data_IF_309182920707
#
_entry.id   IF_309182920707
#
_cell.length_a   1.000
_cell.length_b   1.000
_cell.length_c   1.000
_cell.angle_alpha   90.00
_cell.angle_beta   90.00
_cell.angle_gamma   90.00
#
_symmetry.space_group_name_H-M   'P 1'
#
loop_
_entity.id
_entity.type
_entity.pdbx_description
1 polymer ?
#
# COMPACT_ATOMS: atom_id res chain seq x y z
N UNK A 1 5.14 31.12 -8.95
CA UNK A 1 5.87 30.47 -9.55
C UNK A 1 5.51 28.60 -8.01
N UNK A 2 4.93 28.03 -8.79
CA UNK A 2 4.41 26.27 -8.17
C UNK A 2 5.56 25.88 -7.98
N UNK A 3 6.38 26.03 -6.72
CA UNK A 3 7.29 25.53 -5.72
C UNK A 3 6.33 24.19 -5.48
N UNK A 4 6.54 23.27 -5.80
CA UNK A 4 6.01 22.00 -5.92
C UNK A 4 7.36 21.56 -5.24
N UNK A 5 8.09 21.93 -4.07
CA UNK A 5 8.74 21.14 -3.48
C UNK A 5 7.60 20.27 -2.60
N UNK A 6 7.48 19.66 -2.70
CA UNK A 6 6.67 18.15 -1.70
C UNK A 6 8.01 17.36 -1.84
N UNK A 7 8.88 17.35 -1.31
CA UNK A 7 9.81 16.63 -0.75
C UNK A 7 9.45 15.63 -0.19
N UNK A 8 9.14 14.53 -1.02
CA UNK A 8 8.65 13.47 -0.39
C UNK A 8 9.76 12.98 0.78
N UNK A 9 9.68 13.08 1.94
CA UNK A 9 9.24 12.37 3.06
C UNK A 9 8.46 11.14 2.89
N UNK A 10 9.23 10.30 3.01
CA UNK A 10 8.73 9.05 2.93
C UNK A 10 7.41 8.99 3.76
N UNK A 11 6.40 9.92 3.70
CA UNK A 11 5.41 10.02 4.27
C UNK A 11 4.43 8.96 4.61
N UNK A 12 3.38 9.48 5.52
CA UNK A 12 2.91 7.81 6.48
C UNK A 12 2.58 7.00 5.53
N UNK A 13 3.27 5.59 5.40
CA UNK A 13 3.28 4.90 4.52
C UNK A 13 1.96 4.36 4.39
N UNK A 14 1.12 4.55 3.29
CA UNK A 14 -0.25 4.40 3.34
C UNK A 14 -0.62 2.97 2.06
N UNK A 15 -0.82 2.26 2.90
CA UNK A 15 -1.27 1.21 2.47
C UNK A 15 -2.83 0.86 2.07
N UNK A 16 -3.20 0.54 0.70
CA UNK A 16 -4.47 0.44 0.12
C UNK A 16 -4.38 -1.19 -0.12
N UNK A 17 -5.60 -1.84 -0.14
CA UNK A 17 -5.86 -2.78 -0.68
C UNK A 17 -6.65 -2.36 -1.99
N UNK A 18 -6.53 -3.40 -3.18
CA UNK A 18 -7.36 -2.71 -4.76
C UNK A 18 -7.66 -4.88 -4.99
N UNK A 19 -8.60 -4.31 -5.51
CA UNK A 19 -9.03 -5.97 -5.90
C UNK A 19 -9.03 -5.85 -7.13
N UNK A 20 -8.41 -7.11 -7.49
CA UNK A 20 -8.12 -7.61 -9.02
C UNK A 20 -8.68 -8.91 -9.21
N UNK A 21 -10.14 -8.37 -9.92
CA UNK A 21 -10.78 -9.83 -9.89
C UNK A 21 -11.72 -11.02 -8.24
N UNK A 22 -10.74 -11.89 -8.98
CA UNK A 22 -10.87 -12.78 -7.36
C UNK A 22 -9.67 -12.83 -6.44
N UNK A 23 -8.89 -11.65 -6.76
CA UNK A 23 -7.53 -11.64 -6.13
C UNK A 23 -7.81 -10.25 -5.43
N UNK A 24 -6.86 -10.00 -4.09
CA UNK A 24 -6.76 -8.83 -3.17
C UNK A 24 -5.42 -8.68 -3.26
N UNK A 25 -4.96 -7.53 -3.95
CA UNK A 25 -3.57 -7.33 -3.55
C UNK A 25 -3.51 -5.88 -2.50
N UNK A 26 -2.35 -5.84 -1.73
CA UNK A 26 -1.42 -4.88 -1.29
C UNK A 26 -1.47 -3.95 -2.01
N UNK A 27 -1.34 -2.55 -2.11
CA UNK A 27 0.09 -1.98 -2.28
C UNK A 27 -0.07 -0.79 -1.89
N UNK A 28 1.47 -0.14 -1.35
CA UNK A 28 1.80 0.66 -0.27
C UNK A 28 2.19 2.21 -1.59
N UNK A 29 1.95 2.98 -1.01
CA UNK A 29 2.32 4.67 -1.90
C UNK A 29 3.94 4.92 -1.72
N UNK A 30 4.86 3.74 -1.38
CA UNK A 30 6.12 3.66 -0.84
C UNK A 30 6.33 2.94 -2.28
N UNK A 31 5.58 2.36 -3.17
CA UNK A 31 5.88 1.49 -4.16
C UNK A 31 5.89 -0.12 -3.87
N UNK A 32 5.71 -0.89 -2.60
CA UNK A 32 5.98 -1.91 -2.65
C UNK A 32 4.44 -2.53 -2.42
N UNK A 33 4.66 -4.03 -3.29
CA UNK A 33 3.36 -4.46 -3.02
C UNK A 33 2.87 -5.98 -3.30
N UNK A 34 2.13 -6.09 -1.99
CA UNK A 34 1.59 -7.32 -1.64
C UNK A 34 1.47 -8.63 -2.42
N UNK A 35 1.23 -9.81 -2.38
CA UNK A 35 1.05 -10.99 -2.58
C UNK A 35 -0.54 -11.41 -2.83
N UNK A 36 -1.02 -11.66 -3.79
CA UNK A 36 -2.51 -12.26 -4.26
C UNK A 36 -2.88 -12.59 -3.85
N UNK A 37 -3.79 -11.91 -2.71
CA UNK A 37 -4.68 -12.86 -1.37
C UNK A 37 -6.15 -12.71 -2.26
N UNK A 38 -6.68 -14.01 -1.99
CA UNK A 38 -8.22 -14.52 -2.05
C UNK A 38 -8.92 -13.45 -0.98
N UNK A 39 -8.39 -13.52 0.38
CA UNK A 39 -9.05 -12.97 1.15
C UNK A 39 -8.52 -11.50 1.78
N UNK A 40 -10.11 -10.36 1.38
CA UNK A 40 -9.16 -8.94 1.92
C UNK A 40 -8.57 -8.99 3.39
N UNK A 41 -8.64 -9.47 4.47
CA UNK A 41 -8.12 -9.50 5.74
C UNK A 41 -7.05 -9.76 5.87
N UNK A 42 -6.58 -10.52 4.72
CA UNK A 42 -5.25 -11.63 4.30
C UNK A 42 -4.31 -10.19 4.04
N UNK A 43 -4.74 -9.94 2.93
CA UNK A 43 -4.40 -8.67 2.06
C UNK A 43 -3.96 -7.42 3.22
N UNK A 44 -5.00 -7.00 3.55
CA UNK A 44 -5.10 -5.79 4.62
C UNK A 44 -3.65 -6.74 6.12
N UNK A 45 -4.01 -7.68 6.70
CA UNK A 45 -2.56 -7.52 8.09
C UNK A 45 -1.46 -7.37 6.87
N UNK A 46 -1.38 -8.18 5.40
CA UNK A 46 0.23 -8.23 4.80
C UNK A 46 0.53 -6.53 4.65
N UNK A 47 -0.54 -5.69 4.49
CA UNK A 47 -0.28 -4.10 4.30
C UNK A 47 0.20 -3.66 5.73
N UNK A 48 -0.68 -3.74 6.95
CA UNK A 48 -0.64 -3.40 8.19
C UNK A 48 0.59 -3.59 8.28
N UNK A 49 1.49 -5.07 8.84
CA UNK A 49 2.69 -5.51 8.63
C UNK A 49 3.41 -4.86 7.74
N UNK A 50 3.65 -4.31 6.90
CA UNK A 50 4.56 -3.47 5.81
C UNK A 50 4.46 -2.41 6.41
N UNK A 51 3.53 -1.70 7.15
CA UNK A 51 3.26 -0.34 7.70
C UNK A 51 3.86 -0.24 9.11
N UNK A 52 4.23 -1.32 9.29
CA UNK A 52 4.68 -1.55 11.39
C UNK A 52 6.31 -2.06 11.10
N UNK A 53 7.02 -1.90 9.63
CA UNK A 53 8.06 -2.05 9.73
C UNK A 53 9.44 -0.95 9.90
#
# INVERSE_FOLDING_TARGET
MAHQDDEADPGPHSTTTTEQGPFCVARCTCGWRGPARRARSQARTDAENHTAE
#
